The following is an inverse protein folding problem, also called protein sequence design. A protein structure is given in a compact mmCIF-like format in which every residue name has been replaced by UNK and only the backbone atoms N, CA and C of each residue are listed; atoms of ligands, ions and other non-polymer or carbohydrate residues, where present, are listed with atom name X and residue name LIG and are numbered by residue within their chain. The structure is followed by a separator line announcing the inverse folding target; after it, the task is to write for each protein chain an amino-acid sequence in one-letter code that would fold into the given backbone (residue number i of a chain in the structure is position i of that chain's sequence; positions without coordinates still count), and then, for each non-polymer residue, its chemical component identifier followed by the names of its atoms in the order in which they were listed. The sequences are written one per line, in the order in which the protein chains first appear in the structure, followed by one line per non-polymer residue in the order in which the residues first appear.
data_IF_050687472844
#
_entry.id   IF_050687472844
#
_cell.length_a   1.000
_cell.length_b   1.000
_cell.length_c   1.000
_cell.angle_alpha   90.00
_cell.angle_beta   90.00
_cell.angle_gamma   90.00
#
_symmetry.space_group_name_H-M   'P 1'
#
loop_
_entity.id
_entity.type
_entity.pdbx_description
1 polymer ?
#
# COMPACT_ATOMS: atom_id res chain seq x y z
N UNK A 1 -0.67 2.23 20.86
CA UNK A 1 -1.39 2.56 19.79
C UNK A 1 -1.27 1.79 18.88
N UNK A 2 -1.85 0.85 18.23
CA UNK A 2 -1.53 -0.06 16.90
C UNK A 2 -1.38 0.62 15.55
N UNK A 3 0.01 0.22 15.12
CA UNK A 3 0.01 0.64 13.70
C UNK A 3 -0.63 0.38 12.68
N UNK A 4 -1.87 -0.02 12.67
CA UNK A 4 -3.05 -0.38 11.53
C UNK A 4 -3.72 0.69 11.49
N UNK A 5 -4.23 1.21 12.68
CA UNK A 5 -4.73 2.41 12.85
C UNK A 5 -4.16 3.80 11.92
N UNK A 6 -2.75 3.78 11.92
CA UNK A 6 -2.26 4.40 11.41
C UNK A 6 -2.43 4.42 9.92
N UNK A 7 -2.25 3.02 9.62
CA UNK A 7 -2.26 2.51 7.97
C UNK A 7 -3.93 3.58 7.50
N UNK A 8 -5.05 3.59 8.56
CA UNK A 8 -6.11 3.80 7.88
C UNK A 8 -6.16 5.01 7.59
N UNK A 9 -5.48 6.05 7.88
CA UNK A 9 -5.18 7.67 7.64
C UNK A 9 -4.75 7.60 6.21
N UNK A 10 -4.05 6.44 5.37
CA UNK A 10 -3.50 6.93 4.44
C UNK A 10 -4.71 6.43 3.47
N UNK A 11 -5.29 7.58 2.51
CA UNK A 11 -5.88 7.96 1.23
C UNK A 11 -5.11 8.82 0.04
N UNK A 12 -5.96 8.52 -0.89
CA UNK A 12 -5.67 9.06 -2.37
C UNK A 12 -5.36 8.19 -3.37
N UNK A 13 -4.28 8.62 -4.46
CA UNK A 13 -4.08 7.45 -5.65
C UNK A 13 -3.06 7.30 -5.08
N UNK A 14 -1.97 6.50 -6.05
CA UNK A 14 -0.79 5.84 -5.98
C UNK A 14 0.45 7.20 -5.16
N UNK A 15 0.04 8.56 -6.51
CA UNK A 15 1.41 9.20 -5.56
C UNK A 15 0.89 9.96 -4.83
N UNK A 16 -0.58 10.02 -3.96
CA UNK A 16 -0.74 10.49 -2.80
C UNK A 16 0.13 9.33 -1.50
N UNK A 17 0.01 8.43 -1.93
CA UNK A 17 0.25 6.92 -0.66
C UNK A 17 1.74 7.53 -0.84
N UNK A 18 2.33 7.46 -1.85
CA UNK A 18 3.52 7.48 -1.94
C UNK A 18 4.57 8.66 -1.31
N UNK A 19 3.36 9.55 -1.48
CA UNK A 19 3.98 11.02 -0.81
C UNK A 19 4.13 11.21 0.60
N UNK A 20 2.61 10.39 1.14
CA UNK A 20 2.41 10.40 2.52
C UNK A 20 3.61 9.64 3.30
N UNK A 21 3.69 8.17 3.20
CA UNK A 21 4.94 7.42 3.01
C UNK A 21 6.55 7.83 3.01
N UNK A 22 6.39 8.88 2.01
CA UNK A 22 7.84 9.64 1.69
C UNK A 22 9.16 8.22 0.70
N UNK A 23 7.89 7.99 0.16
CA UNK A 23 8.83 6.71 -1.00
C UNK A 23 8.57 7.88 -2.41
N UNK A 24 10.05 8.52 -2.79
CA UNK A 24 10.44 8.98 -4.01
C UNK A 24 9.72 8.22 -5.43
N UNK A 25 9.25 8.43 -6.70
CA UNK A 25 9.43 8.18 -7.52
C UNK A 25 10.67 8.63 -8.74
N UNK A 26 10.88 6.88 -9.17
CA UNK A 26 11.33 6.96 -10.18
C UNK A 26 11.26 6.80 -11.90
N UNK A 27 11.74 7.72 -12.68
CA UNK A 27 10.72 7.53 -14.03
C UNK A 27 9.29 8.66 -13.89
N UNK A 28 8.89 8.71 -15.27
CA UNK A 28 7.89 9.84 -15.56
C UNK A 28 6.36 9.00 -15.01
N UNK A 29 5.62 9.55 -14.43
CA UNK A 29 4.48 9.76 -13.75
C UNK A 29 3.58 9.01 -15.35
N UNK A 30 2.46 8.11 -14.85
CA UNK A 30 1.34 7.49 -15.91
C UNK A 30 2.30 6.72 -16.93
N UNK A 31 3.63 6.24 -16.62
CA UNK A 31 3.92 5.04 -17.39
C UNK A 31 3.79 4.28 -16.73
N UNK A 32 3.23 2.73 -17.32
CA UNK A 32 3.57 1.56 -16.38
C UNK A 32 4.56 0.92 -15.83
N UNK A 33 5.52 1.26 -16.63
CA UNK A 33 7.30 0.97 -15.94
C UNK A 33 7.47 1.74 -14.27
N UNK A 34 7.05 3.11 -14.31
CA UNK A 34 7.50 4.08 -13.43
C UNK A 34 6.36 3.48 -12.22
N UNK A 35 5.11 3.71 -12.79
CA UNK A 35 4.13 3.21 -11.58
C UNK A 35 4.13 2.06 -11.06
N UNK A 36 4.72 0.87 -12.11
CA UNK A 36 4.80 -0.28 -11.14
C UNK A 36 5.63 -0.39 -10.42
N UNK A 37 6.77 0.32 -10.62
CA UNK A 37 8.19 0.52 -9.28
C UNK A 37 7.60 1.23 -8.37
N UNK A 38 6.90 2.04 -8.82
CA UNK A 38 6.66 2.98 -7.64
C UNK A 38 5.33 2.43 -6.53
N UNK A 39 4.70 1.18 -7.24
CA UNK A 39 3.44 0.52 -6.55
C UNK A 39 4.58 -0.38 -5.46
N UNK A 40 5.70 -1.37 -6.11
CA UNK A 40 6.40 -2.11 -5.20
C UNK A 40 6.96 -1.34 -3.95
N UNK A 41 7.25 -0.02 -4.10
CA UNK A 41 8.58 0.42 -3.42
C UNK A 41 7.45 1.22 -2.15
N UNK A 42 6.26 1.28 -2.55
CA UNK A 42 4.83 2.10 -1.46
C UNK A 42 4.40 0.39 -0.89
N UNK A 43 4.47 -0.59 -1.75
CA UNK A 43 3.84 -1.84 -0.82
C UNK A 43 4.90 -2.03 0.29
N UNK A 44 5.86 -2.39 -0.26
CA UNK A 44 7.21 -2.93 0.70
C UNK A 44 7.11 -1.62 2.17
N UNK A 45 7.12 -0.61 1.67
CA UNK A 45 7.36 0.36 3.00
C UNK A 45 5.84 0.17 3.99
N UNK A 46 4.84 0.16 3.58
CA UNK A 46 3.61 -0.01 3.75
C UNK A 46 3.52 -1.16 4.77
N UNK A 47 4.12 -2.11 3.80
CA UNK A 47 4.06 -3.37 4.81
C UNK A 47 5.06 -3.07 6.02
N UNK A 48 5.86 -2.84 5.74
CA UNK A 48 7.18 -2.32 6.72
C UNK A 48 6.61 -2.05 8.34
N UNK A 49 6.01 -0.25 7.67
CA UNK A 49 5.82 0.43 8.63
C UNK A 49 4.19 -0.05 9.60
N UNK A 50 3.44 -0.71 8.91
CA UNK A 50 2.14 -1.05 9.56
C UNK A 50 1.81 -2.58 9.69
N UNK A 51 2.49 -3.35 8.79
CA UNK A 51 2.12 -4.64 9.46
C UNK A 51 3.32 -5.44 10.23
N UNK A 52 4.62 -4.92 9.66
CA UNK A 52 6.24 -5.64 10.17
C UNK A 52 5.83 -7.04 10.46
N UNK A 53 6.25 -7.20 11.68
CA UNK A 53 6.40 -8.93 12.26
C UNK A 53 4.96 -9.45 12.03
N UNK A 54 3.83 -8.89 11.57
CA UNK A 54 2.18 -9.63 11.54
C UNK A 54 1.79 -9.80 10.29
N UNK A 55 2.61 -9.61 9.19
CA UNK A 55 2.51 -9.44 7.55
C UNK A 55 1.54 -10.99 7.53
N UNK A 56 2.44 -12.28 7.96
CA UNK A 56 2.11 -13.17 7.86
C UNK A 56 1.28 -13.61 8.25
N UNK A 57 1.02 -13.53 9.38
CA UNK A 57 -0.80 -13.63 9.93
C UNK A 57 -1.54 -13.29 9.37
N UNK A 58 -1.12 -11.97 8.73
CA UNK A 58 -2.29 -10.97 7.93
C UNK A 58 -3.02 -10.97 6.58
N UNK A 59 -1.85 -11.31 5.68
CA UNK A 59 -1.55 -11.19 4.50
C UNK A 59 -2.45 -12.06 3.60
N UNK A 60 -3.04 -13.21 4.19
CA UNK A 60 -4.16 -13.79 3.90
C UNK A 60 -5.52 -13.57 3.61
N UNK A 61 -5.85 -12.52 4.58
CA UNK A 61 -7.19 -11.96 4.61
C UNK A 61 -7.25 -11.00 3.32
N UNK A 62 -5.89 -10.61 2.78
CA UNK A 62 -5.66 -9.40 1.77
C UNK A 62 -5.41 -9.74 0.66
N UNK A 63 -5.40 -11.35 0.58
CA UNK A 63 -4.80 -11.70 -0.95
C UNK A 63 -5.73 -11.81 -1.76
N UNK A 64 -5.46 -11.36 -3.29
CA UNK A 64 -6.78 -12.11 -3.97
C UNK A 64 -8.03 -10.42 -3.93
N UNK A 65 -7.71 -9.85 -2.76
CA UNK A 65 -9.27 -9.00 -2.47
C UNK A 65 -8.45 -7.58 -3.87
N UNK A 66 -9.20 -7.49 -4.45
CA UNK A 66 -9.08 -6.21 -5.80
C UNK A 66 -10.49 -4.88 -5.31
N UNK A 67 -9.67 -3.96 -4.57
CA UNK A 67 -10.24 -2.51 -4.67
C UNK A 67 -11.36 -2.78 -5.57
N UNK A 68 -12.69 -2.37 -4.54
CA UNK A 68 -14.22 -1.64 -5.45
C UNK A 68 -14.31 -3.57 -6.12
N UNK A 69 -13.86 -4.50 -5.98
CA UNK A 69 -14.72 -5.43 -6.74
C UNK A 69 -14.34 -6.41 -5.77
N UNK A 70 -13.89 -6.74 -4.68
CA UNK A 70 -14.29 -7.74 -3.45
C UNK A 70 -15.28 -7.84 -2.52
N UNK A 71 -15.34 -8.96 -1.87
CA UNK A 71 -16.60 -9.11 -0.74
C UNK A 71 -16.18 -7.93 0.37
N UNK A 72 -16.89 -6.95 0.10
CA UNK A 72 -17.35 -6.03 1.37
C UNK A 72 -16.93 -6.63 2.62
N UNK A 73 -16.09 -6.37 3.49
CA UNK A 73 -15.84 -6.47 4.85
C UNK A 73 -16.95 -5.70 5.21
N UNK A 74 -18.03 -6.32 5.57
CA UNK A 74 -18.95 -5.65 6.35
C UNK A 74 -18.99 -5.26 7.97
#
# INVERSE_FOLDING_TARGET
KSQIVQAAKLRGGLQDIANQLCVERIGVQHQAGSDSLLTAQTFFTLRDKFFGQQWDTSSHKLQGLLFGLGPQSV
#
